data_IF_368892043928
#
_entry.id   IF_368892043928
#
_cell.length_a   1.000
_cell.length_b   1.000
_cell.length_c   1.000
_cell.angle_alpha   90.00
_cell.angle_beta   90.00
_cell.angle_gamma   90.00
#
_symmetry.space_group_name_H-M   'P 1'
#
loop_
_entity.id
_entity.type
_entity.pdbx_description
1 polymer ?
#
# COMPACT_ATOMS: atom_id res chain seq x y z
N UNK A 1 -32.44 48.36 -24.94
CA UNK A 1 -33.02 46.73 -24.88
C UNK A 1 -31.86 46.16 -25.58
N UNK A 2 -31.02 45.10 -24.88
CA UNK A 2 -29.73 44.43 -24.88
C UNK A 2 -30.70 43.08 -24.99
N UNK A 3 -30.78 42.21 -26.41
CA UNK A 3 -31.05 40.94 -26.24
C UNK A 3 -29.95 40.39 -25.74
N UNK A 4 -30.61 39.60 -24.91
CA UNK A 4 -30.01 38.39 -24.10
C UNK A 4 -29.62 36.90 -25.01
N UNK A 5 -28.20 36.89 -25.67
CA UNK A 5 -27.87 35.81 -26.21
C UNK A 5 -28.65 34.28 -26.00
N UNK A 6 -29.67 34.13 -26.53
CA UNK A 6 -29.99 32.72 -26.68
C UNK A 6 -28.88 31.53 -26.87
N UNK A 7 -28.90 30.84 -25.51
CA UNK A 7 -28.15 29.73 -24.99
C UNK A 7 -28.38 28.46 -26.00
N UNK A 8 -27.67 28.32 -27.45
CA UNK A 8 -27.82 27.29 -28.47
C UNK A 8 -27.17 26.39 -27.49
N UNK A 9 -28.09 24.98 -27.78
CA UNK A 9 -27.80 23.94 -26.62
C UNK A 9 -26.23 23.24 -27.26
N UNK A 10 -25.72 23.39 -26.25
CA UNK A 10 -24.40 22.53 -27.05
C UNK A 10 -24.49 21.80 -26.35
N UNK A 11 -24.69 20.89 -27.58
CA UNK A 11 -24.75 18.76 -27.25
C UNK A 11 -23.10 18.39 -26.31
N UNK A 12 -24.20 17.80 -25.69
CA UNK A 12 -22.84 17.00 -24.95
C UNK A 12 -22.00 16.04 -25.02
N UNK A 13 -20.92 16.65 -25.20
CA UNK A 13 -19.71 14.95 -25.50
C UNK A 13 -20.22 13.53 -26.24
N UNK A 14 -21.22 13.09 -25.14
CA UNK A 14 -22.23 11.95 -24.97
C UNK A 14 -22.44 11.90 -26.12
N UNK A 15 -23.87 13.04 -26.41
CA UNK A 15 -24.40 12.98 -27.70
C UNK A 15 -23.90 13.16 -29.27
N UNK A 16 -22.62 13.78 -28.87
CA UNK A 16 -22.04 13.90 -30.34
C UNK A 16 -21.34 12.55 -30.57
N UNK A 17 -21.00 11.60 -29.25
CA UNK A 17 -19.92 9.96 -29.54
C UNK A 17 -21.45 9.35 -30.22
N UNK A 18 -22.89 10.11 -29.70
CA UNK A 18 -23.70 9.20 -30.09
C UNK A 18 -24.18 8.93 -31.42
N UNK A 19 -23.95 10.49 -31.95
CA UNK A 19 -24.21 11.15 -33.26
C UNK A 19 -23.52 10.65 -34.56
N UNK A 20 -21.91 10.45 -33.63
CA UNK A 20 -21.10 9.70 -34.47
C UNK A 20 -21.21 8.26 -34.56
N UNK A 21 -21.42 7.89 -33.43
CA UNK A 21 -21.54 5.83 -33.59
C UNK A 21 -23.26 5.69 -34.36
N UNK A 22 -23.87 6.43 -34.69
CA UNK A 22 -24.88 6.32 -35.61
C UNK A 22 -25.01 6.93 -37.02
N UNK A 23 -24.26 7.14 -37.06
CA UNK A 23 -23.80 7.24 -38.54
C UNK A 23 -22.82 6.06 -39.58
N UNK A 24 -23.63 5.95 -40.43
CA UNK A 24 -23.08 5.58 -41.30
C UNK A 24 -21.79 5.21 -41.97
N UNK A 25 -21.12 6.36 -41.82
CA UNK A 25 -19.53 6.45 -41.99
C UNK A 25 -18.29 5.67 -41.36
N UNK A 26 -17.58 5.56 -42.07
CA UNK A 26 -16.88 4.47 -41.23
C UNK A 26 -15.15 5.29 -40.57
N UNK A 27 -15.52 6.83 -41.00
CA UNK A 27 -14.26 7.53 -40.46
C UNK A 27 -14.85 7.67 -38.85
N UNK A 28 -14.23 7.07 -38.09
CA UNK A 28 -14.61 7.25 -36.84
C UNK A 28 -13.61 7.62 -35.65
N UNK A 29 -12.41 7.94 -35.92
CA UNK A 29 -11.06 8.04 -35.39
C UNK A 29 -10.48 9.20 -36.05
N UNK A 30 -9.53 9.43 -35.28
CA UNK A 30 -8.43 10.61 -35.60
C UNK A 30 -7.22 9.88 -36.86
N UNK A 31 -6.84 8.86 -37.19
CA UNK A 31 -6.17 8.38 -37.86
C UNK A 31 -7.14 7.86 -39.31
N UNK A 32 -8.37 7.60 -39.50
CA UNK A 32 -9.19 6.88 -40.03
C UNK A 32 -9.46 8.74 -41.08
N UNK A 33 -9.80 9.53 -40.31
CA UNK A 33 -9.86 10.77 -40.66
C UNK A 33 -8.99 11.52 -41.20
N UNK A 34 -7.49 11.08 -40.81
CA UNK A 34 -6.56 11.78 -41.83
C UNK A 34 -6.76 11.09 -43.04
N UNK A 35 -6.74 9.58 -42.60
CA UNK A 35 -5.75 8.83 -44.13
C UNK A 35 -7.49 9.29 -45.12
N UNK A 36 -8.68 9.58 -45.31
CA UNK A 36 -9.33 9.88 -45.61
C UNK A 36 -9.12 11.16 -46.48
N UNK A 37 -8.62 11.91 -45.58
CA UNK A 37 -8.33 13.43 -46.38
C UNK A 37 -7.10 13.50 -46.98
N UNK A 38 -6.15 12.65 -46.96
CA UNK A 38 -5.40 12.49 -47.55
C UNK A 38 -5.23 11.32 -48.90
N UNK A 39 -6.15 10.64 -48.89
CA UNK A 39 -6.45 9.50 -49.94
C UNK A 39 -7.22 10.66 -51.16
N UNK A 40 -8.45 11.48 -50.80
CA UNK A 40 -8.58 12.43 -51.69
C UNK A 40 -8.14 13.67 -51.60
N UNK A 41 -7.04 13.81 -51.56
CA UNK A 41 -5.95 14.35 -52.01
C UNK A 41 -6.12 16.37 -51.35
N UNK A 42 -7.13 16.40 -50.39
CA UNK A 42 -7.01 17.38 -49.53
C UNK A 42 -6.56 17.59 -48.14
N UNK A 43 -6.21 16.71 -47.48
CA UNK A 43 -4.30 17.24 -47.26
C UNK A 43 -3.32 16.11 -47.75
N UNK A 44 -2.15 17.32 -47.99
CA UNK A 44 -0.41 16.48 -48.79
C UNK A 44 -0.20 15.48 -47.57
N UNK A 45 0.19 14.01 -47.86
CA UNK A 45 0.99 13.30 -46.72
C UNK A 45 1.95 13.76 -46.00
N UNK A 46 1.61 13.44 -44.38
CA UNK A 46 2.90 14.24 -43.64
C UNK A 46 2.45 15.70 -43.20
N UNK A 47 1.78 16.51 -43.96
CA UNK A 47 0.93 17.67 -43.81
C UNK A 47 1.04 17.66 -41.86
N UNK A 48 0.96 18.89 -41.32
CA UNK A 48 0.40 18.56 -39.62
C UNK A 48 -0.69 19.14 -39.95
N UNK A 49 -2.11 18.61 -39.33
CA UNK A 49 -3.02 18.74 -38.77
C UNK A 49 -3.79 20.05 -38.56
N UNK A 50 -2.85 21.33 -38.77
CA UNK A 50 -3.46 22.51 -38.47
C UNK A 50 -4.98 22.84 -38.55
N UNK A 51 -5.39 24.04 -37.94
CA UNK A 51 -6.62 25.11 -38.15
C UNK A 51 -6.96 25.51 -39.79
N UNK A 52 -5.71 25.98 -39.80
CA UNK A 52 -5.46 26.70 -40.81
C UNK A 52 -5.46 25.25 -42.36
N UNK A 53 -5.01 24.04 -42.20
CA UNK A 53 -5.23 23.22 -42.91
C UNK A 53 -6.49 22.90 -43.10
N UNK A 54 -7.12 22.52 -42.19
CA UNK A 54 -8.49 22.00 -42.00
C UNK A 54 -9.59 22.88 -43.03
N UNK A 55 -9.60 24.11 -42.70
CA UNK A 55 -10.13 25.40 -43.43
C UNK A 55 -9.58 25.00 -44.98
N UNK A 56 -8.29 25.43 -45.45
CA UNK A 56 -7.73 24.91 -46.09
C UNK A 56 -8.74 23.96 -47.25
N UNK A 57 -8.61 22.68 -46.64
CA UNK A 57 -9.01 21.22 -47.13
C UNK A 57 -10.59 21.39 -47.18
N UNK A 58 -11.54 22.04 -46.31
CA UNK A 58 -13.01 22.57 -46.10
C UNK A 58 -13.02 23.43 -47.39
N UNK A 59 -12.25 24.59 -47.85
CA UNK A 59 -12.38 25.15 -48.92
C UNK A 59 -12.62 24.62 -50.24
N UNK A 60 -11.41 23.69 -50.66
CA UNK A 60 -11.14 23.15 -51.24
C UNK A 60 -12.04 21.75 -51.61
N UNK A 61 -12.90 21.15 -50.37
CA UNK A 61 -14.27 20.61 -50.81
C UNK A 61 -15.45 21.57 -51.50
N UNK A 62 -15.60 23.01 -50.97
CA UNK A 62 -17.00 23.09 -51.12
C UNK A 62 -16.71 23.76 -53.03
N UNK A 63 -15.01 23.50 -53.99
CA UNK A 63 -15.01 23.62 -54.77
C UNK A 63 -15.14 22.45 -55.79
N UNK A 64 -15.34 20.89 -55.34
CA UNK A 64 -15.30 20.27 -55.65
C UNK A 64 -16.97 19.67 -56.48
N UNK A 65 -16.79 19.12 -57.46
CA UNK A 65 -18.34 18.60 -57.52
C UNK A 65 -18.41 17.23 -56.89
N UNK A 66 -19.09 16.80 -56.02
CA UNK A 66 -19.22 15.48 -54.86
C UNK A 66 -20.61 14.72 -56.22
N UNK A 67 -20.06 13.90 -56.75
CA UNK A 67 -20.44 12.66 -57.26
C UNK A 67 -21.77 12.02 -56.82
N UNK A 68 -21.77 11.70 -55.72
CA UNK A 68 -22.39 11.35 -54.04
C UNK A 68 -22.33 12.33 -52.90
N UNK A 69 -23.20 12.66 -52.36
CA UNK A 69 -23.64 13.09 -51.33
C UNK A 69 -23.13 12.49 -50.18
N UNK A 70 -22.71 10.89 -50.11
CA UNK A 70 -21.91 10.46 -48.87
C UNK A 70 -20.57 10.84 -48.70
N UNK A 71 -20.10 11.06 -50.01
CA UNK A 71 -18.65 12.03 -49.80
C UNK A 71 -18.18 13.19 -49.29
N UNK A 72 -19.27 13.96 -49.17
CA UNK A 72 -19.45 15.28 -49.10
C UNK A 72 -19.87 15.26 -47.14
N UNK A 73 -20.84 13.71 -47.01
CA UNK A 73 -20.87 13.69 -45.67
C UNK A 73 -19.40 13.16 -44.82
N UNK A 74 -18.46 12.16 -45.88
CA UNK A 74 -17.54 12.00 -45.15
C UNK A 74 -16.30 12.97 -44.95
N UNK A 75 -15.81 13.87 -46.10
CA UNK A 75 -15.34 14.72 -45.75
C UNK A 75 -15.75 15.74 -44.75
N UNK A 76 -16.79 16.26 -44.63
CA UNK A 76 -17.04 16.88 -43.18
C UNK A 76 -16.83 16.25 -42.19
N UNK A 77 -17.19 15.08 -41.91
CA UNK A 77 -17.20 14.12 -40.70
C UNK A 77 -15.43 14.51 -40.17
N UNK A 78 -14.55 14.00 -41.75
CA UNK A 78 -13.05 14.16 -40.84
C UNK A 78 -13.07 15.19 -41.20
N UNK A 79 -13.63 16.65 -41.43
CA UNK A 79 -12.75 17.78 -40.86
C UNK A 79 -13.29 18.02 -39.42
N UNK A 80 -14.73 17.37 -39.40
CA UNK A 80 -14.93 18.05 -38.01
C UNK A 80 -14.16 17.09 -37.14
N UNK A 81 -13.81 15.42 -36.56
CA UNK A 81 -12.89 15.07 -36.02
C UNK A 81 -11.73 15.67 -35.93
N UNK A 82 -10.99 15.99 -37.14
CA UNK A 82 -9.99 16.50 -36.89
C UNK A 82 -9.79 17.91 -36.31
N UNK A 83 -11.02 19.20 -36.19
CA UNK A 83 -10.67 20.26 -35.17
C UNK A 83 -10.99 19.53 -34.07
N UNK A 84 -11.88 18.64 -34.11
CA UNK A 84 -12.22 18.01 -32.19
C UNK A 84 -10.60 17.48 -31.65
N UNK A 85 -10.14 17.14 -32.53
CA UNK A 85 -8.89 16.31 -31.84
C UNK A 85 -7.54 17.65 -31.66
N UNK A 86 -7.76 18.98 -32.89
CA UNK A 86 -6.49 19.70 -32.65
C UNK A 86 -7.15 20.54 -31.01
N UNK A 87 -8.33 20.78 -31.14
CA UNK A 87 -8.54 21.36 -29.41
C UNK A 87 -8.22 20.78 -28.68
N UNK A 88 -8.18 19.56 -28.60
CA UNK A 88 -7.84 18.70 -27.29
C UNK A 88 -6.21 18.14 -27.14
N UNK A 89 -5.64 18.46 -28.34
CA UNK A 89 -3.81 18.50 -28.51
C UNK A 89 -3.65 19.47 -27.75
N UNK A 90 -4.14 20.89 -27.73
CA UNK A 90 -3.63 22.36 -27.36
C UNK A 90 -3.98 22.28 -25.82
N UNK A 91 -5.44 21.47 -25.75
CA UNK A 91 -5.73 21.32 -24.22
C UNK A 91 -4.74 20.71 -23.43
N UNK A 92 -4.34 19.56 -23.99
CA UNK A 92 -3.19 18.58 -23.33
C UNK A 92 -1.92 19.77 -23.39
N UNK A 93 -1.55 20.32 -24.39
CA UNK A 93 -0.21 20.84 -23.90
C UNK A 93 -0.56 21.60 -22.93
N UNK A 94 -1.59 22.63 -22.64
CA UNK A 94 -1.56 24.02 -21.86
C UNK A 94 -1.14 22.57 -20.53
N UNK A 95 -2.36 21.57 -20.50
CA UNK A 95 -2.35 20.72 -18.97
C UNK A 95 -1.07 20.07 -18.50
N UNK A 96 -0.14 19.71 -19.80
CA UNK A 96 0.94 18.88 -19.73
C UNK A 96 2.07 20.33 -19.34
N UNK A 97 1.84 21.55 -19.76
CA UNK A 97 2.69 22.51 -19.50
C UNK A 97 2.45 23.00 -18.03
N UNK A 98 1.29 23.24 -17.43
CA UNK A 98 0.61 23.41 -16.21
C UNK A 98 1.46 22.86 -15.17
N UNK A 99 1.19 21.42 -15.24
CA UNK A 99 1.38 20.22 -14.85
C UNK A 99 3.20 20.01 -14.66
N UNK A 100 3.96 20.48 -15.68
CA UNK A 100 5.45 20.49 -15.41
C UNK A 100 5.70 21.56 -14.76
N UNK A 101 5.21 22.36 -14.68
CA UNK A 101 5.64 24.09 -14.46
C UNK A 101 5.09 23.97 -12.72
N UNK A 102 4.07 23.19 -12.19
CA UNK A 102 3.87 22.81 -10.99
C UNK A 102 4.77 22.35 -10.54
N UNK A 103 5.23 20.66 -11.07
CA UNK A 103 5.93 19.50 -10.62
C UNK A 103 7.63 19.89 -10.13
N UNK A 104 7.98 21.34 -11.18
CA UNK A 104 8.95 22.31 -11.03
C UNK A 104 8.69 22.85 -9.60
N UNK A 105 8.11 23.54 -9.95
CA UNK A 105 7.90 24.14 -8.39
C UNK A 105 7.34 23.65 -6.97
N UNK A 106 7.10 22.45 -7.07
CA UNK A 106 7.08 21.40 -6.17
C UNK A 106 8.85 20.75 -5.78
N UNK A 107 9.19 20.83 -7.08
CA UNK A 107 10.72 20.16 -6.61
C UNK A 107 11.63 21.17 -6.10
N UNK A 108 11.35 22.53 -6.48
CA UNK A 108 12.33 23.51 -5.79
C UNK A 108 11.93 23.79 -4.75
N UNK A 109 10.42 23.46 -3.97
CA UNK A 109 10.09 23.80 -2.85
C UNK A 109 10.98 22.98 -1.99
N UNK A 110 10.57 21.02 -2.30
CA UNK A 110 10.92 20.36 -1.44
C UNK A 110 12.60 19.87 -1.50
N UNK A 111 13.59 21.03 -2.71
CA UNK A 111 14.64 20.71 -2.35
C UNK A 111 15.12 22.32 -1.80
N UNK A 112 14.27 23.00 -1.68
CA UNK A 112 14.87 24.03 -0.19
C UNK A 112 14.53 23.47 1.04
N UNK A 113 13.66 23.10 1.01
CA UNK A 113 13.22 22.41 2.52
C UNK A 113 14.40 21.33 2.90
N UNK A 114 14.42 20.37 1.98
CA UNK A 114 15.74 19.45 2.48
C UNK A 114 17.30 20.39 2.60
N UNK A 115 17.13 21.48 1.87
CA UNK A 115 18.69 22.20 2.00
C UNK A 115 18.69 23.02 3.56
N UNK A 116 17.91 23.40 3.73
CA UNK A 116 17.45 23.92 5.11
C UNK A 116 17.44 22.91 6.67
N UNK A 117 16.72 21.97 6.17
CA UNK A 117 17.00 20.60 7.07
C UNK A 117 18.35 20.20 7.15
N UNK A 118 18.97 19.85 6.23
CA UNK A 118 20.51 19.60 6.22
C UNK A 118 21.32 20.60 7.22
N UNK A 119 21.18 21.96 6.84
CA UNK A 119 21.96 22.63 7.25
C UNK A 119 21.69 22.73 8.61
N UNK A 120 20.41 22.86 8.91
CA UNK A 120 19.88 22.75 10.61
C UNK A 120 20.32 21.76 11.62
N UNK A 121 20.36 20.54 10.46
CA UNK A 121 21.15 19.08 11.02
C UNK A 121 22.83 19.14 11.45
N UNK A 122 23.35 19.81 10.37
CA UNK A 122 24.84 20.28 10.25
C UNK A 122 24.92 21.13 11.62
N UNK A 123 24.74 22.01 11.82
CA UNK A 123 24.90 22.43 12.70
C UNK A 123 24.75 22.19 13.93
N UNK A 124 23.38 21.39 14.22
CA UNK A 124 23.49 20.85 15.79
C UNK A 124 24.63 19.84 15.93
N UNK A 125 25.14 18.79 14.87
CA UNK A 125 26.08 18.18 15.05
C UNK A 125 27.57 19.09 15.28
N UNK A 126 27.30 20.22 14.77
CA UNK A 126 28.49 20.95 14.98
C UNK A 126 28.96 21.82 16.61
N UNK A 127 27.40 22.20 16.82
CA UNK A 127 27.45 22.44 18.58
C UNK A 127 27.48 21.68 19.09
N UNK A 128 26.99 19.81 19.01
CA UNK A 128 27.29 19.10 19.92
C UNK A 128 28.58 18.46 19.84
N UNK A 129 29.45 18.73 18.61
CA UNK A 129 31.08 17.76 18.72
C UNK A 129 31.51 19.44 19.64
N UNK A 130 31.27 20.34 19.64
CA UNK A 130 31.82 21.42 20.41
C UNK A 130 31.64 21.41 21.45
N UNK A 131 30.66 20.96 22.40
CA UNK A 131 29.84 20.67 23.43
C UNK A 131 31.36 19.44 24.56
N UNK A 132 30.96 18.26 23.02
CA UNK A 132 31.75 16.91 23.97
C UNK A 132 33.51 17.65 23.57
N UNK A 133 34.03 18.10 22.86
CA UNK A 133 35.31 18.48 22.99
C UNK A 133 35.30 19.88 24.44
N UNK A 134 34.68 20.64 24.69
CA UNK A 134 34.92 21.02 26.23
C UNK A 134 34.48 20.31 26.86
N UNK A 135 34.02 19.25 26.92
CA UNK A 135 33.27 18.01 28.23
C UNK A 135 34.67 17.41 28.69
N UNK A 136 35.47 17.06 27.00
CA UNK A 136 36.60 16.45 27.28
C UNK A 136 38.08 17.21 27.60
N UNK A 137 37.91 18.21 27.62
CA UNK A 137 39.21 19.28 27.85
C UNK A 137 38.66 19.36 29.33
N UNK A 138 37.69 19.51 29.44
CA UNK A 138 37.84 19.22 31.66
C UNK A 138 37.91 18.42 31.85
N UNK A 139 37.56 17.29 31.94
CA UNK A 139 38.11 16.30 31.87
C UNK A 139 39.18 15.81 31.97
N UNK A 140 40.15 16.06 31.22
CA UNK A 140 41.37 15.86 31.05
C UNK A 140 42.34 16.90 31.71
N UNK A 141 41.87 17.99 32.39
CA UNK A 141 42.57 18.94 33.14
C UNK A 141 41.77 18.62 34.46
N UNK A 142 40.65 17.88 34.82
CA UNK A 142 40.87 16.94 36.00
C UNK A 142 41.48 16.04 36.08
N UNK A 143 41.64 15.29 35.28
CA UNK A 143 42.73 14.54 35.27
C UNK A 143 43.99 14.37 35.76
N UNK A 144 44.49 15.70 35.21
CA UNK A 144 45.81 16.50 35.61
C UNK A 144 45.68 16.84 36.69
N UNK A 145 44.92 17.44 37.34
CA UNK A 145 44.65 17.78 38.52
C UNK A 145 44.95 16.49 39.69
N UNK A 146 43.89 15.81 39.46
CA UNK A 146 44.19 14.28 39.97
C UNK A 146 45.84 13.45 40.02
N UNK A 147 46.54 13.68 39.20
CA UNK A 147 47.56 12.79 38.87
C UNK A 147 48.61 13.87 39.90
N UNK A 148 47.87 15.16 39.59
CA UNK A 148 49.31 16.40 41.18
C UNK A 148 48.96 15.56 42.63
N UNK A 149 47.39 16.04 42.39
CA UNK A 149 47.12 15.37 44.05
C UNK A 149 47.92 13.73 44.30
N UNK A 150 48.23 13.40 43.64
CA UNK A 150 48.43 11.64 43.44
C UNK A 150 50.30 11.64 43.91
N UNK A 151 50.74 12.52 43.06
CA UNK A 151 52.11 12.54 43.53
C UNK A 151 52.80 13.81 44.56
N UNK A 152 52.04 14.82 44.91
CA UNK A 152 51.95 15.14 46.25
C UNK A 152 51.62 14.36 47.38
N UNK A 153 50.91 13.50 47.45
CA UNK A 153 50.33 12.46 48.15
C UNK A 153 51.48 11.59 48.43
N UNK A 154 51.80 11.16 47.31
CA UNK A 154 53.02 9.97 47.25
C UNK A 154 54.32 10.55 47.85
N UNK A 155 54.80 11.76 47.72
CA UNK A 155 55.94 12.77 48.50
C UNK A 155 55.83 12.67 50.09
N UNK A 156 54.68 13.17 50.48
CA UNK A 156 54.33 13.19 51.32
C UNK A 156 54.27 11.92 52.46
N UNK A 157 53.95 10.81 51.81
CA UNK A 157 53.66 9.33 52.29
C UNK A 157 55.56 9.12 52.36
N UNK A 158 56.04 9.57 51.28
CA UNK A 158 57.75 8.77 51.62
C UNK A 158 58.40 9.78 52.79
N UNK A 159 57.81 11.25 53.24
CA UNK A 159 58.34 11.78 54.24
C UNK A 159 57.85 10.91 55.57
N UNK A 160 56.84 10.48 55.53
CA UNK A 160 56.33 9.78 56.87
C UNK A 160 57.01 8.59 57.11
N UNK A 161 57.76 7.79 56.21
CA UNK A 161 58.30 6.53 56.12
C UNK A 161 59.54 6.61 56.80
N UNK A 162 59.22 6.23 58.07
CA UNK A 162 60.48 6.14 59.35
C UNK A 162 60.23 4.80 58.99
N UNK A 163 61.93 4.40 59.42
CA UNK A 163 62.45 2.84 59.36
C UNK A 163 61.60 1.83 60.15
N UNK A 164 61.07 0.24 59.59
CA UNK A 164 60.76 -0.20 59.91
C UNK A 164 61.26 -1.25 61.68
N UNK A 165 60.40 -0.57 62.64
CA UNK A 165 61.25 -1.85 63.25
C UNK A 165 60.36 -3.20 62.90
N UNK A 166 61.61 -4.55 63.10
CA UNK A 166 60.75 -5.36 62.92
C UNK A 166 59.54 -6.47 64.13
N UNK A 167 58.74 -6.22 64.02
CA UNK A 167 58.16 -7.08 64.41
C UNK A 167 57.61 -8.44 64.16
N UNK A 168 58.13 -10.02 63.78
CA UNK A 168 58.00 -10.97 63.71
C UNK A 168 56.57 -11.16 64.14
N UNK A 169 55.86 -11.62 63.82
CA UNK A 169 54.58 -12.35 63.85
C UNK A 169 53.49 -13.03 62.47
N UNK A 170 53.89 -14.37 62.60
CA UNK A 170 53.36 -15.07 61.44
C UNK A 170 51.43 -15.48 61.90
N UNK A 171 50.68 -15.09 61.69
CA UNK A 171 49.18 -15.39 61.37
C UNK A 171 49.05 -15.49 60.23
N UNK A 172 47.74 -16.02 59.32
CA UNK A 172 47.32 -16.04 58.01
C UNK A 172 46.43 -14.92 58.06
N UNK A 173 46.46 -13.76 57.73
CA UNK A 173 45.47 -12.56 57.35
C UNK A 173 45.19 -12.79 55.82
N UNK A 174 44.23 -13.06 55.50
CA UNK A 174 43.58 -13.07 53.86
C UNK A 174 43.22 -11.38 53.63
N UNK A 175 44.56 -11.40 52.31
CA UNK A 175 44.97 -9.84 52.09
C UNK A 175 43.58 -8.94 51.72
N UNK A 176 43.85 -7.72 52.77
CA UNK A 176 43.02 -6.82 52.03
C UNK A 176 42.64 -6.58 50.76
N UNK A 177 43.47 -7.08 49.86
CA UNK A 177 43.64 -6.63 48.29
C UNK A 177 42.78 -7.69 48.10
N UNK A 178 42.18 -8.92 48.23
CA UNK A 178 41.45 -9.51 47.86
C UNK A 178 39.92 -9.31 48.41
N UNK A 179 39.39 -8.55 49.63
CA UNK A 179 38.35 -7.57 49.74
C UNK A 179 37.93 -6.68 49.07
N UNK A 180 39.30 -6.20 48.40
CA UNK A 180 38.75 -4.75 47.58
C UNK A 180 38.46 -5.05 46.22
N UNK A 181 38.89 -6.57 45.51
CA UNK A 181 38.32 -6.31 43.83
C UNK A 181 37.32 -7.08 44.25
N UNK A 182 36.92 -7.59 45.22
CA UNK A 182 35.29 -7.80 44.72
C UNK A 182 34.42 -6.62 45.12
N UNK A 183 34.44 -5.57 46.00
CA UNK A 183 33.92 -4.27 46.08
C UNK A 183 33.87 -3.26 44.62
N UNK A 184 35.42 -3.51 43.91
CA UNK A 184 34.88 -2.91 42.67
C UNK A 184 34.47 -2.84 41.59
N UNK A 185 34.04 -4.53 41.60
CA UNK A 185 33.37 -4.91 40.65
C UNK A 185 31.88 -5.04 40.80
N UNK A 186 31.22 -4.00 41.49
CA UNK A 186 29.82 -4.39 41.84
C UNK A 186 29.63 -2.95 42.30
N UNK A 187 29.98 -1.80 41.96
CA UNK A 187 29.46 -0.09 42.03
C UNK A 187 30.01 0.57 40.95
N UNK A 188 29.95 0.43 39.85
CA UNK A 188 30.12 1.28 38.21
C UNK A 188 28.84 0.71 37.20
N UNK A 189 27.94 0.99 37.62
CA UNK A 189 27.53 1.22 36.48
C UNK A 189 25.99 2.88 36.66
N UNK A 190 26.74 3.65 35.97
CA UNK A 190 26.10 5.22 36.49
C UNK A 190 24.75 4.84 35.23
N UNK A 191 23.49 5.01 35.94
CA UNK A 191 22.56 5.31 35.42
C UNK A 191 22.03 6.63 35.05
N UNK A 192 22.08 6.82 33.81
CA UNK A 192 21.46 7.33 32.38
C UNK A 192 21.49 7.39 31.22
N UNK A 193 20.04 7.74 30.43
CA UNK A 193 19.63 7.37 29.47
C UNK A 193 19.38 6.02 28.93
N UNK A 194 17.56 6.44 29.25
CA UNK A 194 17.12 4.91 28.81
C UNK A 194 17.74 4.20 27.13
N UNK A 195 18.09 3.66 26.97
CA UNK A 195 18.47 2.69 26.00
C UNK A 195 17.66 1.58 26.43
N UNK A 196 16.87 1.03 26.14
CA UNK A 196 16.03 -0.49 26.49
C UNK A 196 16.99 -1.63 26.29
N UNK A 197 18.07 -1.90 26.87
CA UNK A 197 18.87 -3.27 26.83
C UNK A 197 17.68 -4.09 26.63
N UNK A 198 17.47 -4.79 25.16
CA UNK A 198 16.83 -5.88 24.81
C UNK A 198 17.77 -6.80 25.34
N UNK A 199 17.47 -7.84 26.10
CA UNK A 199 18.14 -9.13 26.80
C UNK A 199 18.62 -9.74 25.31
N UNK A 200 19.71 -10.71 25.52
CA UNK A 200 19.91 -11.26 24.30
C UNK A 200 19.08 -12.83 23.60
N UNK A 201 18.23 -12.53 24.51
CA UNK A 201 17.12 -13.77 24.08
C UNK A 201 15.82 -13.13 23.60
N UNK A 202 15.47 -11.35 23.80
CA UNK A 202 14.86 -10.81 22.98
C UNK A 202 15.07 -10.72 21.66
N UNK A 203 17.06 -10.64 21.20
CA UNK A 203 17.38 -10.45 19.73
C UNK A 203 17.16 -11.83 19.53
N UNK A 204 17.24 -13.25 19.34
CA UNK A 204 17.04 -14.29 19.36
C UNK A 204 15.80 -14.48 19.07
N UNK A 205 14.74 -14.48 19.89
CA UNK A 205 13.08 -14.23 19.23
C UNK A 205 13.48 -13.21 18.31
N UNK A 206 13.61 -12.09 18.28
CA UNK A 206 13.35 -11.12 17.10
C UNK A 206 13.98 -12.01 15.44
N UNK A 207 15.49 -12.34 15.26
CA UNK A 207 15.94 -12.88 14.64
C UNK A 207 14.67 -13.87 14.07
N UNK A 208 14.83 -14.99 14.88
CA UNK A 208 13.67 -15.92 14.84
C UNK A 208 12.51 -15.95 14.16
N UNK A 209 12.42 -14.59 14.44
CA UNK A 209 11.07 -14.23 14.16
C UNK A 209 10.78 -13.70 12.33
N UNK A 210 11.95 -12.55 12.25
CA UNK A 210 12.14 -12.23 11.06
C UNK A 210 13.00 -13.32 10.16
N UNK A 211 13.35 -14.37 10.29
CA UNK A 211 13.63 -15.23 9.59
C UNK A 211 12.26 -15.91 9.08
N UNK A 212 11.96 -16.48 9.85
CA UNK A 212 10.39 -17.12 10.05
C UNK A 212 9.43 -16.23 8.85
N UNK A 213 9.45 -14.95 8.56
CA UNK A 213 8.64 -13.68 7.96
C UNK A 213 8.98 -14.14 6.41
N UNK A 214 10.74 -13.84 6.24
CA UNK A 214 11.17 -13.75 4.74
C UNK A 214 10.86 -15.02 4.58
N UNK A 215 11.16 -16.25 4.89
CA UNK A 215 10.41 -17.42 4.68
C UNK A 215 9.40 -17.72 4.20
N UNK A 216 8.14 -17.10 4.92
CA UNK A 216 6.84 -17.08 4.68
C UNK A 216 6.66 -16.25 3.43
N UNK A 217 7.01 -14.79 3.47
CA UNK A 217 7.32 -14.29 2.22
C UNK A 217 7.38 -14.83 0.73
N UNK A 218 8.21 -15.40 0.75
CA UNK A 218 8.48 -15.94 -0.46
C UNK A 218 7.37 -17.28 -0.68
N UNK A 219 6.43 -18.13 -0.04
CA UNK A 219 5.72 -18.99 -0.03
C UNK A 219 4.34 -18.68 -0.44
N UNK A 220 3.92 -19.88 -1.35
CA UNK A 220 2.44 -19.58 -2.04
C UNK A 220 1.54 -20.70 -1.57
N UNK A 221 0.57 -20.52 -1.15
CA UNK A 221 -0.77 -21.74 -0.98
C UNK A 221 -1.19 -21.88 -2.02
N UNK A 222 -1.39 -23.73 -2.89
CA UNK A 222 -1.95 -24.10 -3.70
C UNK A 222 -3.02 -24.48 -3.75
N UNK A 223 -4.04 -24.61 -3.69
CA UNK A 223 -5.05 -25.39 -3.76
C UNK A 223 -5.78 -26.41 -5.03
N UNK A 224 -6.54 -27.63 -4.64
CA UNK A 224 -6.72 -28.43 -5.78
C UNK A 224 -5.07 -29.29 -7.11
N UNK A 225 -4.11 -28.71 -6.65
CA UNK A 225 -3.18 -29.12 -7.52
C UNK A 225 -2.91 -30.95 -7.37
N UNK A 226 -3.05 -31.13 -6.06
CA UNK A 226 -3.48 -32.84 -5.76
C UNK A 226 -4.38 -33.14 -6.52
N UNK A 227 -5.62 -32.88 -7.21
CA UNK A 227 -6.13 -33.44 -7.70
C UNK A 227 -5.57 -33.76 -9.27
N UNK A 228 -5.29 -32.87 -9.94
CA UNK A 228 -4.64 -33.05 -11.08
C UNK A 228 -3.88 -34.21 -11.07
N UNK A 229 -2.68 -33.93 -10.35
CA UNK A 229 -1.34 -35.00 -10.26
C UNK A 229 -1.38 -36.55 -9.43
N UNK A 230 -2.92 -36.66 -8.68
CA UNK A 230 -3.07 -37.49 -7.79
C UNK A 230 -2.49 -36.80 -6.46
N UNK A 231 -2.96 -37.78 -5.64
CA UNK A 231 -2.75 -37.86 -3.79
C UNK A 231 -1.35 -38.32 -3.74
N UNK A 232 -0.87 -39.35 -4.76
CA UNK A 232 0.44 -39.84 -4.10
C UNK A 232 1.40 -39.18 -5.24
N UNK A 233 1.38 -37.57 -5.85
CA UNK A 233 2.40 -37.20 -6.45
C UNK A 233 3.20 -36.54 -5.45
N UNK A 234 4.91 -37.10 -5.69
CA UNK A 234 5.91 -36.51 -5.31
C UNK A 234 6.28 -35.28 -5.40
N UNK A 235 7.09 -34.59 -3.81
CA UNK A 235 6.96 -33.31 -4.03
C UNK A 235 8.02 -32.82 -5.72
N UNK A 236 8.84 -34.11 -6.02
CA UNK A 236 9.54 -33.61 -7.09
C UNK A 236 8.55 -33.48 -8.52
N UNK A 237 7.62 -34.43 -8.89
CA UNK A 237 6.91 -33.89 -9.95
C UNK A 237 5.88 -32.59 -9.21
N UNK A 238 5.68 -32.43 -8.69
CA UNK A 238 4.55 -30.94 -8.22
C UNK A 238 5.73 -29.88 -8.77
N UNK A 239 7.26 -29.62 -8.24
CA UNK A 239 8.08 -28.88 -8.24
C UNK A 239 7.97 -29.00 -9.82
N UNK A 240 8.12 -30.16 -10.40
CA UNK A 240 8.61 -29.89 -12.30
C UNK A 240 7.23 -29.35 -13.42
N UNK A 241 6.26 -30.02 -12.34
CA UNK A 241 4.50 -29.10 -12.93
C UNK A 241 4.78 -27.90 -12.94
N UNK A 242 5.20 -27.37 -11.83
CA UNK A 242 4.73 -25.91 -11.41
C UNK A 242 6.11 -25.18 -12.63
N UNK A 243 7.23 -25.72 -12.14
CA UNK A 243 8.12 -24.75 -12.97
C UNK A 243 7.71 -25.21 -14.53
N UNK A 244 7.79 -26.04 -15.16
CA UNK A 244 6.94 -25.82 -16.38
C UNK A 244 5.47 -24.82 -16.53
N UNK A 245 4.54 -24.92 -15.89
CA UNK A 245 3.78 -23.72 -15.58
C UNK A 245 4.27 -22.28 -15.90
N UNK A 246 5.21 -22.17 -15.05
CA UNK A 246 5.75 -20.61 -15.14
C UNK A 246 6.76 -20.54 -16.07
N UNK A 247 7.77 -21.74 -16.57
CA UNK A 247 7.71 -21.22 -17.91
C UNK A 247 6.58 -21.06 -19.23
N UNK A 248 5.96 -21.24 -19.06
CA UNK A 248 4.57 -21.02 -20.04
C UNK A 248 3.85 -19.84 -19.98
N UNK A 249 4.08 -18.88 -19.14
CA UNK A 249 3.77 -17.78 -18.80
C UNK A 249 3.95 -17.13 -19.35
N UNK A 250 3.37 -16.20 -20.20
CA UNK A 250 4.30 -15.17 -21.02
C UNK A 250 4.96 -13.48 -20.64
N UNK A 251 5.97 -13.45 -21.33
CA UNK A 251 7.18 -12.80 -20.49
C UNK A 251 6.59 -11.26 -20.19
N UNK A 252 5.05 -11.14 -20.86
CA UNK A 252 4.07 -9.59 -21.05
C UNK A 252 3.20 -10.28 -20.13
N UNK A 253 2.61 -10.04 -19.45
CA UNK A 253 0.88 -9.98 -18.64
C UNK A 253 0.19 -8.43 -19.42
N UNK A 254 -0.92 -8.46 -19.99
CA UNK A 254 -1.49 -7.01 -20.01
C UNK A 254 -2.17 -7.73 -19.95
N UNK A 255 -2.76 -6.21 -18.29
CA UNK A 255 -4.10 -6.88 -17.65
C UNK A 255 -5.08 -5.92 -18.62
N UNK A 256 -6.29 -6.89 -19.21
CA UNK A 256 -7.00 -6.59 -19.97
C UNK A 256 -8.60 -5.70 -18.88
N UNK A 257 -8.51 -5.85 -17.98
CA UNK A 257 -8.88 -4.66 -16.99
C UNK A 257 -8.28 -3.27 -16.95
N UNK A 258 -7.32 -3.23 -16.77
CA UNK A 258 -6.27 -1.95 -16.75
C UNK A 258 -5.20 -2.05 -17.41
N UNK A 259 -5.69 -0.77 -18.46
CA UNK A 259 -5.10 -0.56 -19.63
C UNK A 259 -3.80 0.13 -19.30
N UNK A 260 -3.61 0.33 -18.69
CA UNK A 260 -2.11 0.74 -18.19
C UNK A 260 -1.19 0.19 -17.59
N UNK A 261 -1.26 -1.21 -17.24
CA UNK A 261 -0.26 -2.28 -16.05
C UNK A 261 0.43 -3.01 -16.53
N UNK A 262 1.40 -3.12 -17.11
CA UNK A 262 2.07 -4.49 -18.01
C UNK A 262 2.90 -4.67 -16.84
N UNK A 263 2.97 -5.98 -16.47
CA UNK A 263 3.91 -6.65 -15.84
C UNK A 263 4.43 -7.68 -16.16
N UNK A 264 6.12 -7.40 -16.49
CA UNK A 264 7.27 -7.87 -17.24
C UNK A 264 7.53 -9.53 -15.98
N UNK A 265 7.58 -10.46 -16.48
CA UNK A 265 7.90 -11.70 -15.34
C UNK A 265 9.67 -11.54 -15.18
N UNK A 266 9.63 -11.38 -13.63
CA UNK A 266 10.46 -11.52 -13.33
C UNK A 266 12.28 -12.59 -13.53
N UNK A 267 13.13 -11.86 -14.09
CA UNK A 267 14.37 -13.02 -14.45
C UNK A 267 14.43 -14.25 -13.42
N UNK A 268 14.98 -15.25 -13.72
CA UNK A 268 15.38 -16.27 -12.80
C UNK A 268 14.71 -16.60 -11.48
N UNK A 269 13.29 -16.58 -11.55
CA UNK A 269 12.28 -16.98 -10.46
C UNK A 269 12.35 -18.76 -10.67
N UNK A 270 12.24 -18.97 -10.05
CA UNK A 270 12.30 -20.86 -10.05
C UNK A 270 11.89 -21.35 -8.17
N UNK A 271 10.81 -22.33 -8.47
CA UNK A 271 10.36 -22.75 -7.27
C UNK A 271 11.37 -24.14 -7.06
N UNK A 272 11.86 -23.74 -5.49
CA UNK A 272 12.64 -24.83 -5.35
C UNK A 272 11.90 -26.02 -3.75
N UNK A 273 11.11 -25.95 -3.60
CA UNK A 273 10.64 -26.83 -2.29
C UNK A 273 9.11 -26.81 -2.45
N UNK A 274 8.79 -27.82 -2.72
CA UNK A 274 7.16 -28.39 -2.62
C UNK A 274 6.81 -29.32 -1.09
N UNK A 275 6.01 -28.53 -0.46
CA UNK A 275 5.57 -29.67 0.85
C UNK A 275 4.29 -29.65 0.39
N UNK A 276 3.44 -30.77 0.13
CA UNK A 276 1.95 -31.58 0.03
C UNK A 276 1.38 -31.64 1.57
N UNK A 277 0.30 -30.60 1.53
CA UNK A 277 -0.57 -30.95 2.93
C UNK A 277 -1.57 -31.92 2.97
N UNK A 278 -1.96 -32.51 3.93
CA UNK A 278 -2.98 -33.51 4.54
C UNK A 278 -4.44 -33.25 3.83
N UNK A 279 -4.71 -32.38 3.59
CA UNK A 279 -5.84 -31.32 2.43
C UNK A 279 -5.84 -31.41 1.18
N UNK A 280 -4.89 -31.80 0.40
CA UNK A 280 -4.29 -32.06 -0.89
C UNK A 280 -3.69 -30.43 -1.04
N UNK A 281 -3.84 -29.48 -0.57
CA UNK A 281 -3.00 -27.99 -0.48
C UNK A 281 -1.15 -28.16 -0.97
N UNK A 282 -0.54 -27.70 -1.60
CA UNK A 282 0.55 -27.25 -1.77
C UNK A 282 1.42 -25.92 -1.54
N UNK A 283 2.18 -25.98 -0.50
CA UNK A 283 2.68 -24.73 -0.08
C UNK A 283 4.67 -24.91 -0.80
N UNK A 284 4.53 -24.08 -1.88
CA UNK A 284 5.45 -23.74 -2.36
C UNK A 284 6.36 -22.86 -2.64
N UNK A 285 7.74 -22.88 -2.50
CA UNK A 285 8.89 -22.33 -1.78
C UNK A 285 9.34 -21.57 -3.15
N UNK A 286 9.70 -20.33 -3.35
CA UNK A 286 10.61 -19.58 -4.41
C UNK A 286 11.80 -18.64 -3.99
N UNK A 287 12.61 -18.64 -5.03
CA UNK A 287 13.81 -18.59 -4.70
C UNK A 287 13.93 -16.54 -4.50
N UNK A 288 12.82 -16.31 -4.36
CA UNK A 288 12.73 -14.61 -4.56
C UNK A 288 11.37 -14.35 -3.94
N UNK A 289 11.34 -13.20 -3.30
CA UNK A 289 10.51 -12.86 -2.61
C UNK A 289 9.60 -11.98 -3.81
N UNK A 290 10.19 -11.49 -4.78
CA UNK A 290 9.76 -10.66 -6.14
C UNK A 290 8.65 -11.65 -6.88
N UNK A 291 9.73 -12.67 -6.97
CA UNK A 291 8.84 -13.93 -7.52
C UNK A 291 7.30 -13.92 -6.61
N UNK A 292 7.31 -14.00 -5.49
CA UNK A 292 6.31 -14.55 -4.81
C UNK A 292 4.78 -13.45 -5.01
N UNK A 293 5.91 -12.04 -4.85
CA UNK A 293 4.73 -10.83 -5.32
C UNK A 293 4.44 -10.89 -6.47
N UNK A 294 4.90 -11.02 -7.47
CA UNK A 294 4.58 -11.25 -8.75
C UNK A 294 3.53 -12.00 -9.46
N UNK A 295 3.49 -13.53 -8.17
CA UNK A 295 2.55 -14.36 -8.62
C UNK A 295 1.08 -14.00 -7.47
N UNK A 296 1.28 -13.01 -6.61
CA UNK A 296 -0.11 -12.54 -6.07
C UNK A 296 -0.59 -11.21 -6.87
N UNK A 297 -0.09 -10.90 -8.12
CA UNK A 297 -0.64 -9.95 -8.96
C UNK A 297 -1.98 -10.53 -9.59
N UNK A 298 -3.07 -10.02 -9.68
CA UNK A 298 -4.59 -11.10 -9.84
C UNK A 298 -4.17 -11.45 -11.40
N UNK A 299 -3.65 -10.46 -12.37
CA UNK A 299 -3.67 -10.97 -13.43
C UNK A 299 -2.76 -11.83 -14.13
N UNK A 300 -1.76 -11.77 -13.28
CA UNK A 300 -0.77 -13.28 -13.37
C UNK A 300 -0.89 -14.31 -12.60
N UNK A 301 -1.25 -14.39 -11.44
CA UNK A 301 -2.47 -15.32 -11.05
C UNK A 301 -3.09 -16.02 -11.99
N UNK A 302 -3.98 -15.37 -12.37
CA UNK A 302 -4.77 -15.95 -13.41
C UNK A 302 -4.84 -16.38 -14.78
N UNK A 303 -3.23 -16.21 -14.86
CA UNK A 303 -2.77 -17.06 -16.21
C UNK A 303 -1.69 -18.26 -15.46
N UNK A 304 -1.41 -17.95 -14.56
CA UNK A 304 -0.50 -19.20 -13.78
C UNK A 304 -1.60 -19.97 -13.35
N UNK A 305 -2.86 -19.76 -12.95
CA UNK A 305 -3.78 -21.06 -12.43
C UNK A 305 -4.00 -21.62 -13.84
N UNK A 306 -4.08 -20.72 -15.12
CA UNK A 306 -5.08 -21.18 -16.45
C UNK A 306 -3.66 -22.24 -16.81
N UNK A 307 -2.36 -21.76 -16.51
CA UNK A 307 -1.59 -22.94 -16.80
C UNK A 307 -1.31 -24.10 -16.39
N UNK A 308 -1.46 -23.96 -15.06
CA UNK A 308 -1.54 -25.05 -13.87
C UNK A 308 -2.85 -25.91 -14.34
N UNK A 309 -3.72 -25.82 -14.63
CA UNK A 309 -5.50 -25.94 -14.70
C UNK A 309 -6.58 -25.45 -14.29
N UNK A 310 -7.55 -26.02 -14.89
CA UNK A 310 -8.53 -25.36 -14.46
C UNK A 310 -9.34 -25.25 -12.84
N UNK A 311 -8.99 -26.35 -12.28
CA UNK A 311 -9.46 -26.61 -10.82
C UNK A 311 -8.12 -26.03 -9.38
N UNK A 312 -7.32 -25.85 -10.47
CA UNK A 312 -6.17 -25.12 -9.23
C UNK A 312 -6.61 -23.53 -8.77
N UNK A 313 -6.90 -23.50 -7.68
CA UNK A 313 -6.73 -22.35 -6.93
C UNK A 313 -5.16 -21.94 -6.09
N UNK A 314 -5.26 -20.19 -6.35
CA UNK A 314 -3.85 -19.78 -5.07
C UNK A 314 -4.64 -19.14 -4.67
N UNK A 315 -4.15 -19.57 -3.53
CA UNK A 315 -4.68 -18.95 -1.85
C UNK A 315 -3.55 -17.60 -1.63
N UNK A 316 -4.37 -16.67 -1.37
CA UNK A 316 -3.21 -15.65 -0.96
C UNK A 316 -3.12 -16.23 1.09
N UNK A 317 -1.90 -15.96 1.58
CA UNK A 317 -1.82 -16.07 2.60
C UNK A 317 -2.21 -15.01 3.40
N UNK A 318 -3.15 -15.81 4.92
CA UNK A 318 -3.98 -14.30 5.46
C UNK A 318 -3.19 -15.00 6.80
N UNK A 319 -2.55 -13.16 7.08
CA UNK A 319 -2.11 -13.11 8.75
C UNK A 319 -3.36 -13.02 9.94
N UNK A 320 -3.37 -13.49 10.88
CA UNK A 320 -4.04 -12.33 11.74
C UNK A 320 -3.22 -11.78 12.34
N UNK A 321 -3.31 -10.71 12.80
CA UNK A 321 -3.19 -9.57 13.51
C UNK A 321 -4.03 -8.98 14.93
N UNK A 322 -3.31 -9.24 16.32
CA UNK A 322 -3.80 -8.90 17.06
C UNK A 322 -3.78 -7.37 17.58
N UNK A 323 -5.22 -6.67 17.54
CA UNK A 323 -5.05 -5.60 17.67
C UNK A 323 -5.61 -5.38 18.83
N UNK A 324 -4.97 -4.89 19.79
CA UNK A 324 -5.47 -4.48 21.63
C UNK A 324 -5.95 -3.21 21.68
N UNK A 325 -6.54 -3.12 22.92
CA UNK A 325 -7.22 -2.07 23.74
C UNK A 325 -7.92 -1.22 22.42
N UNK A 326 -8.91 -1.74 21.53
CA UNK A 326 -9.88 -1.16 20.74
C UNK A 326 -10.99 -0.86 21.22
N UNK A 327 -11.36 0.49 21.27
CA UNK A 327 -13.29 0.61 22.05
C UNK A 327 -14.45 -0.32 21.64
N UNK A 328 -14.77 -0.55 22.86
CA UNK A 328 -16.02 -1.42 22.55
C UNK A 328 -17.14 -0.95 21.75
N UNK A 329 -17.38 0.44 21.79
CA UNK A 329 -18.09 1.27 20.99
C UNK A 329 -18.16 0.76 19.43
N UNK A 330 -17.11 0.64 18.97
CA UNK A 330 -16.55 -0.17 17.87
C UNK A 330 -17.60 -1.05 17.26
N UNK A 331 -17.87 -1.95 17.99
CA UNK A 331 -18.40 -3.49 17.65
C UNK A 331 -19.10 -3.51 16.55
N UNK A 332 -20.24 -2.77 17.01
CA UNK A 332 -21.62 -2.28 15.44
C UNK A 332 -20.68 -2.12 13.95
N UNK A 333 -19.63 -0.99 14.20
CA UNK A 333 -19.11 -0.52 12.82
C UNK A 333 -17.88 -1.21 12.12
N UNK A 334 -17.46 -2.26 13.15
CA UNK A 334 -16.02 -3.14 12.95
C UNK A 334 -16.33 -3.55 11.61
N UNK A 335 -17.28 -4.33 10.60
CA UNK A 335 -17.02 -4.51 9.56
C UNK A 335 -16.89 -3.67 8.39
N UNK A 336 -17.75 -2.97 8.45
CA UNK A 336 -17.42 -1.21 8.11
C UNK A 336 -16.26 -0.32 7.96
N UNK A 337 -15.38 -0.81 8.98
CA UNK A 337 -14.48 -0.14 9.38
C UNK A 337 -12.96 -0.76 8.59
N UNK A 338 -13.08 -1.69 7.92
CA UNK A 338 -12.51 -2.84 7.00
C UNK A 338 -11.36 -1.36 5.86
N UNK A 339 -12.93 -0.80 5.05
CA UNK A 339 -12.03 -0.11 3.87
C UNK A 339 -11.75 1.06 4.61
N UNK A 340 -12.33 1.72 5.45
CA UNK A 340 -11.75 3.10 6.49
C UNK A 340 -10.22 2.74 6.54
N UNK A 341 -10.10 2.10 7.31
CA UNK A 341 -8.52 1.38 7.78
C UNK A 341 -7.82 1.18 6.45
N UNK A 342 -8.21 0.52 5.56
CA UNK A 342 -7.42 0.30 4.18
C UNK A 342 -7.52 1.52 3.84
N UNK A 343 -8.31 2.43 3.32
CA UNK A 343 -8.22 3.47 2.82
C UNK A 343 -6.80 4.64 3.34
N UNK A 344 -7.16 4.97 4.89
CA UNK A 344 -6.48 5.31 5.47
C UNK A 344 -4.74 4.87 6.07
N UNK A 345 -4.95 3.81 5.58
CA UNK A 345 -3.58 3.07 5.84
C UNK A 345 -2.54 2.78 4.10
N UNK A 346 -3.36 3.26 3.46
CA UNK A 346 -2.92 3.02 1.83
C UNK A 346 -2.37 1.73 1.08
N UNK A 347 -3.58 0.56 2.25
CA UNK A 347 -3.77 -0.57 1.66
C UNK A 347 -4.79 -0.72 0.49
N UNK A 348 -4.72 -1.56 -0.50
CA UNK A 348 -5.86 -2.17 -1.03
C UNK A 348 -6.99 -2.80 -0.92
N UNK A 349 -8.17 -2.09 -1.56
CA UNK A 349 -8.82 -2.39 -1.08
C UNK A 349 -9.65 -4.28 -0.77
N UNK A 350 -9.89 -4.37 -0.13
CA UNK A 350 -10.39 -6.15 -0.28
C UNK A 350 -8.82 -6.72 0.73
N UNK A 351 -7.92 -6.12 1.07
CA UNK A 351 -6.78 -6.17 1.70
C UNK A 351 -6.88 -7.09 3.17
N UNK A 352 -8.03 -6.74 3.60
CA UNK A 352 -8.59 -6.69 5.05
C UNK A 352 -9.50 -7.61 5.00
N UNK A 353 -9.23 -9.09 4.82
CA UNK A 353 -10.23 -10.19 4.71
C UNK A 353 -11.11 -10.35 5.29
N UNK A 354 -11.08 -9.88 6.93
CA UNK A 354 -11.91 -9.98 7.78
C UNK A 354 -11.72 -9.25 9.37
N UNK A 355 -12.37 -8.54 9.95
CA UNK A 355 -12.22 -8.31 11.44
C UNK A 355 -13.30 -8.80 12.35
N UNK A 356 -13.12 -9.33 13.40
CA UNK A 356 -13.86 -10.08 14.89
C UNK A 356 -13.50 -9.57 15.82
N UNK A 357 -14.12 -9.50 16.45
CA UNK A 357 -13.88 -9.36 18.18
C UNK A 357 -12.91 -10.91 18.21
N UNK A 358 -12.31 -11.03 18.80
CA UNK A 358 -11.24 -12.29 19.76
C UNK A 358 -12.56 -13.11 20.48
N UNK A 359 -13.27 -12.14 21.57
CA UNK A 359 -14.14 -12.72 21.87
C UNK A 359 -15.50 -11.53 21.77
N UNK A 360 -16.51 -12.31 21.98
CA UNK A 360 -17.98 -11.67 22.07
C UNK A 360 -18.25 -10.64 23.05
N UNK A 361 -18.09 -9.24 23.06
CA UNK A 361 -18.55 -8.62 24.47
C UNK A 361 -19.73 -8.76 24.76
N UNK A 362 -20.62 -9.43 23.73
CA UNK A 362 -21.96 -9.34 24.84
C UNK A 362 -22.03 -10.35 25.76
N UNK A 363 -21.54 -11.27 25.08
CA UNK A 363 -21.66 -12.73 25.64
C UNK A 363 -20.68 -13.37 26.52
N UNK A 364 -19.32 -12.76 26.90
CA UNK A 364 -18.55 -13.47 27.38
C UNK A 364 -17.56 -12.22 28.33
N UNK A 365 -17.96 -10.96 28.62
CA UNK A 365 -16.68 -10.03 29.00
C UNK A 365 -17.15 -9.84 30.34
N UNK A 366 -16.32 -10.47 31.51
CA UNK A 366 -16.38 -10.01 32.92
C UNK A 366 -16.26 -8.12 32.84
N UNK A 367 -17.45 -7.68 33.82
CA UNK A 367 -17.03 -6.11 33.57
C UNK A 367 -16.25 -5.47 33.69
N UNK A 368 -14.85 -6.28 33.85
CA UNK A 368 -13.35 -6.36 34.10
C UNK A 368 -12.40 -6.18 33.38
N UNK A 369 -12.72 -7.01 32.08
CA UNK A 369 -12.26 -7.30 30.65
C UNK A 369 -12.63 -7.06 29.71
N UNK A 370 -12.36 -5.86 29.09
CA UNK A 370 -12.30 -5.28 27.87
C UNK A 370 -11.18 -4.72 26.78
N UNK A 371 -10.73 -5.75 26.21
CA UNK A 371 -9.03 -5.39 26.04
C UNK A 371 -8.63 -5.78 24.43
N UNK A 372 -9.19 -7.29 24.03
CA UNK A 372 -8.95 -7.29 22.73
C UNK A 372 -9.40 -7.78 21.04
N UNK A 373 -9.11 -7.59 20.28
CA UNK A 373 -9.68 -7.55 18.72
C UNK A 373 -8.76 -8.10 18.00
N UNK A 374 -9.04 -9.14 17.06
CA UNK A 374 -8.59 -10.10 15.87
C UNK A 374 -8.61 -9.35 14.84
N UNK A 375 -7.76 -9.08 13.57
CA UNK A 375 -7.90 -8.54 12.62
C UNK A 375 -6.94 -9.47 11.53
N UNK A 376 -7.33 -9.98 10.41
CA UNK A 376 -6.87 -11.13 9.63
C UNK A 376 -6.47 -10.01 8.27
N UNK A 377 -5.12 -9.82 8.16
CA UNK A 377 -4.94 -9.13 6.96
C UNK A 377 -4.16 -9.87 6.01
N UNK A 378 -4.64 -9.83 4.56
CA UNK A 378 -3.43 -10.08 3.83
C UNK A 378 -2.15 -9.21 3.49
N UNK A 379 -1.15 -10.14 3.05
CA UNK A 379 0.28 -8.76 3.35
C UNK A 379 0.10 -7.89 1.69
N UNK A 380 0.30 -6.57 1.84
CA UNK A 380 0.07 -5.86 0.61
C UNK A 380 1.79 -5.79 0.41
N UNK A 381 1.95 -6.21 -1.07
CA UNK A 381 3.60 -6.18 -1.22
C UNK A 381 3.90 -4.69 -0.76
N UNK A 382 5.13 -4.14 -0.12
CA UNK A 382 5.66 -3.23 -0.06
C UNK A 382 5.92 -3.03 -1.41
N UNK A 383 5.54 -2.14 -2.39
CA UNK A 383 5.90 -1.65 -3.67
C UNK A 383 6.66 -0.33 -3.21
N UNK A 384 8.14 -0.71 -2.49
CA UNK A 384 8.69 1.45 -2.57
C UNK A 384 9.11 1.34 -4.46
N UNK A 385 8.05 1.57 -5.23
CA UNK A 385 8.30 2.84 -6.00
C UNK A 385 7.07 3.51 -6.34
N UNK A 386 7.48 4.82 -5.74
CA UNK A 386 5.68 5.73 -5.72
C UNK A 386 5.31 6.13 -7.70
N UNK A 387 4.58 5.51 -7.93
CA UNK A 387 3.74 6.34 -8.87
C UNK A 387 2.58 6.94 -8.85
N UNK A 388 2.56 8.00 -8.33
CA UNK A 388 1.83 9.11 -8.09
C UNK A 388 0.84 9.32 -9.25
N UNK A 389 -0.39 8.49 -9.20
CA UNK A 389 -1.22 8.38 -10.04
C UNK A 389 -2.37 9.48 -9.14
N UNK A 390 -3.03 10.78 -9.09
CA UNK A 390 -4.33 11.44 -8.26
C UNK A 390 -5.20 11.80 -9.06
N UNK A 391 -5.72 10.83 -9.38
CA UNK A 391 -7.65 10.86 -9.51
C UNK A 391 -7.95 12.46 -8.47
N UNK A 392 -8.43 13.17 -9.79
CA UNK A 392 -9.03 14.41 -8.96
C UNK A 392 -10.41 14.51 -9.40
N UNK A 393 -11.44 14.75 -8.45
CA UNK A 393 -12.21 15.40 -8.45
C UNK A 393 -13.30 16.43 -7.05
N UNK A 394 -12.68 17.36 -7.26
CA UNK A 394 -13.99 18.04 -6.52
C UNK A 394 -14.10 17.83 -5.13
N UNK A 395 -14.07 18.93 -4.30
CA UNK A 395 -14.74 20.14 -3.66
C UNK A 395 -13.51 21.20 -2.84
N UNK A 396 -13.82 22.37 -3.28
CA UNK A 396 -14.59 23.47 -2.38
C UNK A 396 -13.90 24.04 -1.31
N UNK A 397 -13.06 24.70 -1.05
CA UNK A 397 -13.23 26.50 -0.43
C UNK A 397 -13.71 26.12 1.16
N UNK A 398 -13.00 26.31 2.55
CA UNK A 398 -12.82 27.43 3.25
C UNK A 398 -12.34 27.30 4.50
N UNK A 399 -11.73 28.78 4.36
CA UNK A 399 -11.33 29.29 5.70
C UNK A 399 -10.63 29.09 6.61
N UNK A 400 -9.50 29.18 7.17
CA UNK A 400 -8.64 29.67 8.13
C UNK A 400 -9.25 29.85 9.63
N UNK A 401 -9.20 29.59 10.51
CA UNK A 401 -9.65 30.05 11.95
C UNK A 401 -8.60 28.90 13.12
N UNK A 402 -7.99 28.96 13.78
CA UNK A 402 -7.64 29.17 15.45
C UNK A 402 -8.74 28.31 16.30
N UNK A 403 -7.19 27.45 17.00
CA UNK A 403 -6.95 26.63 18.16
C UNK A 403 -8.21 27.47 19.31
N UNK A 404 -8.88 26.53 19.84
CA UNK A 404 -9.37 26.30 20.95
C UNK A 404 -10.03 25.15 21.60
N UNK A 405 -9.33 24.75 22.97
CA UNK A 405 -9.78 23.88 23.68
C UNK A 405 -11.09 23.34 23.82
N UNK A 406 -11.73 22.29 23.35
CA UNK A 406 -12.94 22.31 23.64
C UNK A 406 -13.25 21.03 24.78
N UNK A 407 -13.60 22.12 26.12
CA UNK A 407 -13.98 20.90 27.10
C UNK A 407 -15.31 20.89 27.11
N UNK A 408 -15.58 19.53 26.98
CA UNK A 408 -17.12 19.05 27.01
C UNK A 408 -17.58 18.95 28.89
N UNK A 409 -18.61 19.69 28.72
CA UNK A 409 -19.31 19.42 30.23
C UNK A 409 -20.66 18.73 29.87
N UNK A 410 -20.79 17.57 30.05
CA UNK A 410 -22.08 16.67 29.88
C UNK A 410 -23.23 17.35 30.53
N UNK A 411 -24.25 18.03 29.79
CA UNK A 411 -25.77 18.33 30.68
C UNK A 411 -26.54 17.16 30.45
N UNK A 412 -26.78 16.75 31.65
CA UNK A 412 -28.11 15.70 31.88
C UNK A 412 -29.48 16.41 31.26
N UNK A 413 -30.11 15.92 30.71
CA UNK A 413 -31.71 16.59 30.26
C UNK A 413 -32.38 15.14 30.42
N UNK A 414 -33.19 15.09 31.76
CA UNK A 414 -34.01 14.57 32.00
C UNK A 414 -35.45 15.15 31.07
N UNK A 415 -36.33 14.23 30.52
CA UNK A 415 -37.95 14.16 30.07
C UNK A 415 -38.07 13.21 29.36
N UNK A 416 -39.19 12.19 29.37
CA UNK A 416 -40.52 12.62 30.54
C UNK A 416 -41.42 11.11 29.41
N UNK A 417 -41.47 9.97 30.37
CA UNK A 417 -42.31 8.87 30.42
C UNK A 417 -43.55 9.77 29.42
N UNK A 418 -44.38 8.81 28.56
CA UNK A 418 -45.75 8.81 27.98
C UNK A 418 -46.57 7.04 28.10
N UNK A 419 -47.03 6.88 29.00
CA UNK A 419 -47.48 5.47 28.80
C UNK A 419 -48.59 5.37 27.95
N UNK A 420 -48.60 4.46 27.22
CA UNK A 420 -50.01 3.71 26.20
C UNK A 420 -50.20 2.62 26.16
N UNK A 421 -51.43 1.89 27.05
CA UNK A 421 -51.67 0.18 27.41
C UNK A 421 -52.58 0.07 26.07
N UNK A 422 -52.55 -1.44 25.80
CA UNK A 422 -53.51 -2.39 24.96
C UNK A 422 -52.79 -2.57 24.05
N UNK A 423 -53.25 -3.62 23.19
CA UNK A 423 -54.53 -4.58 23.53
C UNK A 423 -54.25 -6.09 23.05
N UNK A 424 -54.46 -7.64 23.80
CA UNK A 424 -54.42 -8.68 23.91
C UNK A 424 -55.24 -8.96 22.36
N UNK A 425 -54.60 -10.37 21.34
CA UNK A 425 -55.31 -11.31 20.87
C UNK A 425 -55.36 -11.28 19.24
N UNK A 426 -55.16 -12.38 18.54
CA UNK A 426 -54.86 -13.44 18.73
C UNK A 426 -54.31 -14.76 17.70
N UNK A 427 -54.12 -15.66 18.16
CA UNK A 427 -52.91 -16.47 17.31
C UNK A 427 -54.08 -17.06 16.42
N UNK A 428 -54.18 -17.63 14.82
CA UNK A 428 -54.62 -18.24 14.07
C UNK A 428 -53.77 -19.36 13.44
N UNK A 429 -53.37 -20.61 13.91
CA UNK A 429 -53.22 -21.70 13.08
C UNK A 429 -53.65 -22.21 11.92
N UNK A 430 -52.64 -22.29 10.51
CA UNK A 430 -53.15 -22.99 9.67
C UNK A 430 -51.93 -24.49 9.31
N UNK A 431 -52.55 -25.20 9.73
CA UNK A 431 -51.83 -26.38 8.75
C UNK A 431 -52.54 -26.70 7.32
N UNK A 432 -51.90 -26.89 6.31
CA UNK A 432 -52.02 -28.05 5.62
C UNK A 432 -50.89 -29.13 4.95
N UNK A 433 -51.13 -30.11 5.24
CA UNK A 433 -50.96 -31.25 4.46
C UNK A 433 -51.39 -31.67 2.94
N UNK A 434 -50.77 -31.44 1.97
CA UNK A 434 -50.77 -33.03 1.45
C UNK A 434 -50.32 -32.49 0.05
N UNK A 435 -49.20 -33.71 -0.92
CA UNK A 435 -49.15 -34.12 -1.88
C UNK A 435 -49.92 -34.80 -2.96
N UNK A 436 -49.83 -34.81 -3.94
CA UNK A 436 -48.81 -35.82 -4.36
C UNK A 436 -48.29 -35.35 -6.12
N UNK A 437 -47.36 -36.35 -6.89
CA UNK A 437 -47.32 -36.77 -8.13
C UNK A 437 -47.98 -35.98 -9.10
N UNK A 438 -46.84 -35.49 -10.74
CA UNK A 438 -47.09 -35.85 -11.43
C UNK A 438 -45.89 -36.22 -11.96
N UNK A 439 -45.47 -37.53 -12.49
CA UNK A 439 -44.85 -37.94 -13.59
C UNK A 439 -45.36 -38.24 -15.05
N UNK A 440 -44.49 -37.56 -16.00
CA UNK A 440 -44.59 -37.92 -17.73
C UNK A 440 -43.43 -37.30 -18.41
N UNK A 441 -42.41 -38.19 -19.02
CA UNK A 441 -42.71 -39.34 -20.14
C UNK A 441 -42.45 -38.88 -21.02
N UNK A 442 -41.71 -39.84 -21.95
CA UNK A 442 -40.46 -39.47 -23.04
C UNK A 442 -41.57 -39.23 -23.87
N UNK A 443 -40.38 -38.79 -25.39
CA UNK A 443 -40.91 -38.85 -26.47
C UNK A 443 -39.71 -38.77 -27.43
N UNK A 444 -39.14 -39.79 -28.10
CA UNK A 444 -38.43 -40.64 -29.49
C UNK A 444 -39.42 -39.75 -30.69
N UNK A 445 -38.87 -39.02 -31.00
CA UNK A 445 -38.33 -39.32 -33.30
C UNK A 445 -37.30 -38.85 -33.32
#
# INVERSE_FOLDING_TARGET
>A
MASVPTTADKLTPKQRAELIKNSQSNIKCKPSAKAWMTENGYITDGEPITTTTIAAALLLMTTCKFPNPSLWIDGMRAAAICIDNIQHEEAIKTITEEATARINEITNQLTQNLTELVDTTNQKILQENEKRRNEANEAEKQRQEADKAREDWLEKVKEMTLPPQRIDNEEQKKSYADTLATIFNTTSQPSTAATTNKTESDIRREQDICAREEKRSKQILIDGLANILGRNATPEEVLAKVNEAWTAIPEVIIDEECEYDSYEKPEAVKFITARLLTNGGVILEINSIYGAIHLRNPAVRKEFQKTLGKDVSIKDRQYTILVEFLPVTLQQRLTNMASIIEEDNLYQTGDIHQIRWMRDPDNNWRKEQQTTIHTTHAPAPKNTKSTTTKSNRDQQTSTIGNSKEIRIQTKVNKRKEHDTKERLGPRTKQNITHAPNHTIGMGQH
#
